data_IF_353004780874
#
_entry.id   IF_353004780874
#
_cell.length_a   1.000
_cell.length_b   1.000
_cell.length_c   1.000
_cell.angle_alpha   90.00
_cell.angle_beta   90.00
_cell.angle_gamma   90.00
#
_symmetry.space_group_name_H-M   'P 1'
#
loop_
_entity.id
_entity.type
_entity.pdbx_description
1 polymer ?
#
# COMPACT_ATOMS: atom_id res chain seq x y z
N UNK A 1 -1.61 -2.17 -11.57
CA UNK A 1 -0.90 -2.42 -10.12
C UNK A 1 -0.49 -1.32 -9.16
N UNK A 2 -1.27 -1.83 -7.67
CA UNK A 2 -1.15 -0.97 -6.95
C UNK A 2 -0.76 -1.27 -5.29
N UNK A 3 -0.03 -0.32 -4.52
CA UNK A 3 0.26 -0.79 -3.57
C UNK A 3 -0.90 -1.69 -2.44
N UNK A 4 -0.94 -2.48 -1.65
CA UNK A 4 -1.96 -2.99 -0.81
C UNK A 4 -2.47 -1.97 0.10
N UNK A 5 -3.69 -2.05 0.09
CA UNK A 5 -4.42 -1.69 0.71
C UNK A 5 -5.79 -1.80 1.53
N UNK A 6 -6.36 -1.11 2.58
CA UNK A 6 -7.87 -1.71 3.32
C UNK A 6 -8.10 -0.09 4.35
N UNK A 7 -9.62 -0.64 4.36
CA UNK A 7 -10.09 0.30 5.28
C UNK A 7 -9.72 -0.28 7.19
N UNK A 8 -9.71 0.59 7.55
CA UNK A 8 -9.70 0.67 8.74
C UNK A 8 -11.40 0.24 9.69
N UNK A 9 -10.87 -0.70 10.01
CA UNK A 9 -12.76 -1.48 10.68
C UNK A 9 -12.68 -0.26 12.00
N UNK A 10 -14.03 -0.35 12.32
CA UNK A 10 -14.33 0.58 13.78
C UNK A 10 -13.46 -0.06 14.80
N UNK A 11 -12.69 0.94 15.81
CA UNK A 11 -12.23 0.90 17.16
C UNK A 11 -10.52 0.54 16.54
N UNK A 12 -9.87 0.19 15.21
CA UNK A 12 -8.39 -0.63 14.83
C UNK A 12 -8.03 0.67 14.88
N UNK A 13 -6.37 0.03 15.34
CA UNK A 13 -5.68 0.94 15.38
C UNK A 13 -5.20 1.34 13.59
N UNK A 14 -4.98 2.54 13.02
CA UNK A 14 -4.15 2.91 11.86
C UNK A 14 -2.59 1.61 11.55
N UNK A 15 -1.43 1.27 12.34
CA UNK A 15 -0.99 0.62 12.29
C UNK A 15 -0.98 -0.78 11.94
N UNK A 16 -2.09 -1.28 13.45
CA UNK A 16 -2.59 -2.49 13.24
C UNK A 16 -3.40 -3.15 11.78
N UNK A 17 -4.31 -1.82 11.05
CA UNK A 17 -4.91 -2.33 9.56
C UNK A 17 -4.12 -2.44 9.03
N UNK A 18 -3.06 -2.03 8.71
CA UNK A 18 -1.58 -1.66 7.56
C UNK A 18 -0.94 -2.92 8.02
N UNK A 19 -0.54 -3.27 8.85
CA UNK A 19 0.00 -4.75 9.36
C UNK A 19 -0.88 -6.02 8.71
N UNK A 20 -2.15 -6.16 9.19
CA UNK A 20 -3.25 -6.95 8.10
C UNK A 20 -3.65 -6.92 7.00
N UNK A 21 -3.46 -5.89 6.90
CA UNK A 21 -3.86 -5.85 5.26
C UNK A 21 -2.39 -5.75 4.35
N UNK A 22 -1.33 -6.20 5.06
CA UNK A 22 -0.58 -6.49 4.10
C UNK A 22 -0.35 -7.98 4.54
N UNK A 23 -0.53 -8.36 5.28
CA UNK A 23 -0.79 -9.74 5.28
C UNK A 23 -1.85 -10.53 4.81
N UNK A 24 -2.58 -10.21 4.55
CA UNK A 24 -4.02 -10.47 4.09
C UNK A 24 -3.85 -10.34 2.57
N UNK A 25 -3.22 -9.22 2.08
CA UNK A 25 -3.33 -8.76 0.67
C UNK A 25 -1.91 -9.45 -0.43
N UNK A 26 -0.97 -9.91 0.71
CA UNK A 26 0.41 -10.23 -0.16
C UNK A 26 1.16 -11.03 0.49
N UNK A 27 0.98 -11.37 1.83
CA UNK A 27 1.39 -13.00 2.36
C UNK A 27 2.69 -12.31 3.47
N UNK A 28 3.08 -11.03 3.42
CA UNK A 28 4.03 -10.21 4.00
C UNK A 28 3.81 -9.56 5.31
N UNK A 29 4.73 -10.18 6.09
CA UNK A 29 4.77 -9.08 7.49
C UNK A 29 5.82 -8.42 7.46
N UNK A 30 5.58 -7.63 8.14
CA UNK A 30 6.50 -6.04 8.36
C UNK A 30 7.29 -6.42 9.76
N UNK A 31 8.83 -6.15 10.18
CA UNK A 31 9.29 -6.32 11.50
C UNK A 31 8.74 -4.63 11.49
N UNK A 32 8.75 -3.50 10.76
CA UNK A 32 8.43 -2.38 11.03
C UNK A 32 7.75 -1.45 10.14
N UNK A 33 6.38 -0.56 10.43
CA UNK A 33 5.91 0.54 9.55
C UNK A 33 5.99 1.35 9.62
N UNK A 34 7.25 2.42 9.10
CA UNK A 34 6.98 3.66 9.64
C UNK A 34 5.86 4.78 8.61
N UNK A 35 5.21 5.68 9.39
CA UNK A 35 4.20 6.40 9.11
C UNK A 35 5.07 7.85 8.11
N UNK A 36 4.55 7.45 6.65
CA UNK A 36 4.71 8.89 6.30
C UNK A 36 3.90 9.94 5.67
N UNK A 37 3.29 10.04 5.44
CA UNK A 37 1.61 10.78 5.19
C UNK A 37 0.32 10.56 5.14
N UNK A 38 -0.03 11.59 4.90
CA UNK A 38 -1.86 11.29 4.72
C UNK A 38 -2.53 11.90 3.59
N UNK A 39 -3.27 11.29 2.73
CA UNK A 39 -3.27 12.40 1.46
C UNK A 39 -5.11 12.26 1.77
N UNK A 40 -5.62 12.98 1.14
CA UNK A 40 -7.24 13.16 0.37
C UNK A 40 -7.36 13.14 -0.80
N UNK A 41 -7.40 11.85 -1.80
CA UNK A 41 -7.45 11.45 -2.96
C UNK A 41 -8.48 12.21 -3.97
N UNK A 42 -9.76 12.56 -3.02
CA UNK A 42 -10.66 13.42 -3.94
C UNK A 42 -11.33 14.08 -2.65
N UNK A 43 -10.33 15.37 -2.49
CA UNK A 43 -10.76 16.68 -1.41
C UNK A 43 -12.04 17.55 -1.87
N UNK A 44 -12.66 17.27 -2.80
CA UNK A 44 -13.47 18.09 -3.17
C UNK A 44 -15.06 17.46 -3.15
N UNK A 45 -14.55 16.05 -3.15
CA UNK A 45 -16.26 15.49 -3.43
C UNK A 45 -15.82 14.45 -2.34
N UNK A 46 -15.13 14.40 -1.04
CA UNK A 46 -14.77 12.93 -0.18
C UNK A 46 -14.62 13.44 0.80
N UNK A 47 -14.52 12.73 1.99
CA UNK A 47 -13.51 13.18 3.15
C UNK A 47 -12.56 12.04 3.21
N UNK A 48 -12.59 10.75 2.33
CA UNK A 48 -11.75 10.04 2.26
C UNK A 48 -10.17 10.25 2.69
N UNK A 49 -9.66 9.71 3.37
CA UNK A 49 -7.99 10.02 3.49
C UNK A 49 -7.62 8.58 3.10
N UNK A 50 -6.42 8.51 3.19
CA UNK A 50 -5.12 7.44 3.58
C UNK A 50 -3.99 7.70 4.03
N UNK A 51 -3.81 6.59 4.45
CA UNK A 51 -2.20 6.95 5.92
C UNK A 51 -1.64 5.83 5.28
N UNK A 52 -0.06 6.84 4.76
CA UNK A 52 0.81 5.95 3.78
C UNK A 52 1.83 5.23 4.84
N UNK A 53 2.16 3.90 4.61
CA UNK A 53 3.32 3.70 5.70
C UNK A 53 4.47 3.00 4.66
N UNK A 54 5.50 2.86 4.91
CA UNK A 54 6.85 2.25 4.49
C UNK A 54 6.80 0.78 5.38
N UNK A 55 6.77 -0.26 4.72
CA UNK A 55 6.88 -1.46 5.24
C UNK A 55 8.66 -1.60 5.51
N UNK A 56 9.55 -2.62 6.57
CA UNK A 56 10.46 -3.16 5.82
C UNK A 56 10.67 -4.00 6.99
N UNK A 57 11.55 -4.83 6.70
CA UNK A 57 12.47 -6.10 7.58
C UNK A 57 10.58 -7.17 6.55
N UNK A 58 10.79 -7.18 6.09
CA UNK A 58 9.40 -8.00 5.38
C UNK A 58 9.65 -9.62 5.25
N UNK A 59 9.21 -10.51 6.07
CA UNK A 59 8.83 -11.92 6.40
C UNK A 59 7.47 -12.63 5.24
N UNK A 60 7.87 -13.22 4.36
CA UNK A 60 6.83 -14.15 3.27
C UNK A 60 5.74 -14.85 4.69
N UNK A 61 4.95 -15.19 4.76
CA UNK A 61 3.95 -15.75 5.49
C UNK A 61 3.04 -16.27 4.33
N UNK A 62 2.03 -16.84 4.55
CA UNK A 62 1.02 -17.51 3.75
C UNK A 62 -0.01 -16.41 3.80
N UNK A 63 -0.73 -15.94 2.41
CA UNK A 63 -1.53 -14.84 2.06
C UNK A 63 -2.86 -15.26 2.70
N UNK A 64 -3.23 -14.71 3.37
CA UNK A 64 -5.15 -14.83 3.64
C UNK A 64 -5.77 -13.92 3.11
N UNK A 65 -6.29 -13.74 1.79
CA UNK A 65 -7.29 -13.48 1.21
C UNK A 65 -8.69 -14.18 1.92
N UNK A 66 -9.84 -12.85 1.82
CA UNK A 66 -10.96 -13.53 1.44
C UNK A 66 -11.68 -14.05 0.35
N UNK A 67 -12.69 -15.09 0.66
CA UNK A 67 -12.79 -15.56 -0.33
C UNK A 67 -13.22 -15.07 -1.66
N UNK A 68 -13.74 -14.15 -1.55
CA UNK A 68 -14.34 -12.93 -2.84
C UNK A 68 -12.93 -12.24 -3.35
N UNK A 69 -11.61 -12.46 -3.05
CA UNK A 69 -10.45 -11.80 -3.07
C UNK A 69 -9.90 -12.77 -4.44
N UNK A 70 -9.26 -11.87 -5.67
CA UNK A 70 -8.78 -12.73 -6.39
C UNK A 70 -7.18 -11.47 -6.61
N UNK A 71 -6.39 -11.64 -5.94
CA UNK A 71 -5.52 -11.03 -6.35
C UNK A 71 -3.69 -11.53 -6.37
N UNK A 72 -3.05 -10.71 -7.56
CA UNK A 72 -1.67 -11.39 -7.86
C UNK A 72 -0.90 -10.44 -7.21
N UNK A 73 0.12 -11.37 -6.90
CA UNK A 73 1.34 -10.05 -6.09
C UNK A 73 2.31 -10.14 -6.54
N UNK A 74 3.00 -8.73 -7.08
CA UNK A 74 3.24 -8.88 -7.54
C UNK A 74 4.71 -8.18 -7.38
N UNK A 75 6.30 -8.11 -7.77
CA UNK A 75 7.33 -7.71 -7.34
C UNK A 75 7.89 -6.97 -8.31
N UNK A 76 7.90 -5.02 -8.00
CA UNK A 76 8.76 -4.58 -9.04
C UNK A 76 10.02 -3.72 -8.16
N UNK A 77 10.93 -3.67 -9.29
CA UNK A 77 12.17 -2.87 -8.92
C UNK A 77 11.61 -1.37 -9.14
N UNK A 78 11.77 -0.20 -7.91
CA UNK A 78 11.37 1.15 -7.82
C UNK A 78 11.74 1.41 -9.51
N UNK A 79 12.91 1.08 -9.71
CA UNK A 79 13.42 1.78 -11.28
C UNK A 79 11.74 1.68 -11.83
N UNK A 80 11.55 0.26 -11.87
CA UNK A 80 10.37 0.02 -13.31
C UNK A 80 9.56 0.44 -12.51
N UNK A 81 9.12 0.46 -11.61
CA UNK A 81 7.64 1.43 -11.08
C UNK A 81 7.64 2.77 -11.61
N UNK A 82 8.55 3.29 -11.60
CA UNK A 82 8.95 5.16 -11.61
C UNK A 82 8.74 4.66 -13.28
N UNK A 83 9.31 4.10 -14.13
CA UNK A 83 9.20 3.65 -16.02
C UNK A 83 7.65 3.73 -16.56
N UNK A 84 7.09 2.80 -15.35
CA UNK A 84 5.74 2.74 -15.73
C UNK A 84 4.79 3.61 -15.11
N UNK A 85 4.94 4.54 -14.58
CA UNK A 85 4.27 5.87 -13.90
C UNK A 85 4.48 6.35 -14.54
N UNK A 86 5.84 6.74 -15.50
CA UNK A 86 5.83 7.98 -16.23
C UNK A 86 5.55 7.39 -17.79
N UNK A 87 5.43 6.40 -17.68
CA UNK A 87 4.68 5.61 -18.81
C UNK A 87 2.84 5.82 -18.95
N UNK A 88 2.81 6.44 -18.12
CA UNK A 88 0.75 6.12 -17.79
C UNK A 88 0.49 4.73 -17.70
N UNK A 89 1.42 4.07 -17.39
CA UNK A 89 0.74 2.54 -17.23
C UNK A 89 0.22 2.40 -15.72
N UNK A 90 0.96 2.91 -14.74
CA UNK A 90 0.22 2.98 -13.50
C UNK A 90 -0.18 4.32 -12.93
N UNK A 91 -1.47 4.42 -12.72
CA UNK A 91 -1.99 5.65 -12.62
C UNK A 91 -2.73 5.99 -11.13
N UNK A 92 -2.98 4.81 -10.51
CA UNK A 92 -3.24 5.12 -8.73
C UNK A 92 -2.36 6.32 -7.69
N UNK A 93 -3.25 6.90 -7.60
CA UNK A 93 -2.87 8.26 -6.52
C UNK A 93 -1.92 7.64 -5.33
N UNK A 94 -2.50 6.67 -5.22
CA UNK A 94 -1.57 6.14 -3.50
C UNK A 94 -0.21 5.59 -4.09
N UNK A 95 0.05 4.74 -4.88
CA UNK A 95 0.90 4.39 -5.75
C UNK A 95 1.97 5.10 -6.13
N UNK A 96 1.31 6.05 -6.71
CA UNK A 96 2.46 7.05 -7.39
C UNK A 96 3.08 7.87 -6.38
N UNK A 97 2.59 8.21 -5.43
CA UNK A 97 3.14 9.25 -4.19
C UNK A 97 3.58 8.46 -3.33
N UNK A 98 3.54 7.48 -2.84
CA UNK A 98 4.40 6.28 -2.25
C UNK A 98 6.21 5.67 -3.19
N UNK A 99 5.68 5.43 -3.91
CA UNK A 99 6.88 5.38 -5.09
C UNK A 99 7.73 6.93 -5.57
N UNK A 100 7.27 7.82 -5.25
CA UNK A 100 7.92 9.23 -5.19
C UNK A 100 8.58 9.34 -4.13
N UNK A 101 7.97 9.01 -2.80
CA UNK A 101 8.31 9.01 -1.68
C UNK A 101 9.99 8.53 -1.77
N UNK A 102 9.12 6.87 -1.68
CA UNK A 102 10.56 5.76 -1.73
C UNK A 102 12.12 6.42 -2.47
N UNK A 103 11.44 7.08 -3.91
CA UNK A 103 12.95 7.35 -4.32
C UNK A 103 13.33 8.56 -3.77
N UNK A 104 13.00 9.34 -2.93
CA UNK A 104 13.73 10.13 -2.52
C UNK A 104 14.48 9.61 -1.40
N UNK A 105 14.82 8.13 -0.62
CA UNK A 105 15.00 8.01 0.58
C UNK A 105 16.24 7.15 0.33
#
# INVERSE_FOLDING_TARGET
LEFPAGKIDPGEDPVATAHRELLEETGYVAQTLEYITTIHPVISYSTEKIELYVARGLTLQERQLDHNEFLDVVLVEPAELMRQIKAGEVSDVKTIIGAFWVAQT
#
